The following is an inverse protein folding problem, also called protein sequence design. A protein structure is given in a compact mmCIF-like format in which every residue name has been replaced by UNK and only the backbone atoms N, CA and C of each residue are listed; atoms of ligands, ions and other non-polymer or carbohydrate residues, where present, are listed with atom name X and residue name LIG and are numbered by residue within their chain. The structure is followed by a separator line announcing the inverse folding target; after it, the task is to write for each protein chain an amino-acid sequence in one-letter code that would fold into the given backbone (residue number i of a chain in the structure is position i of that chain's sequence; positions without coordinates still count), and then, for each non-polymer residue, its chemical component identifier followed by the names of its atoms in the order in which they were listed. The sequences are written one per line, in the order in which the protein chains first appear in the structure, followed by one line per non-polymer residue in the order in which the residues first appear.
data_IF_692868032677
#
_entry.id   IF_692868032677
#
_cell.length_a   1.000
_cell.length_b   1.000
_cell.length_c   1.000
_cell.angle_alpha   90.00
_cell.angle_beta   90.00
_cell.angle_gamma   90.00
#
_symmetry.space_group_name_H-M   'P 1'
#
loop_
_entity.id
_entity.type
_entity.pdbx_description
1 polymer ?
#
# COMPACT_ATOMS: atom_id res chain seq x y z
N UNK A 1 8.68 3.94 -8.83
CA UNK A 1 8.52 2.19 -9.32
C UNK A 1 8.22 2.28 -7.31
N UNK A 2 7.02 0.81 -7.23
CA UNK A 2 6.52 1.14 -6.16
C UNK A 2 7.63 -0.49 -5.67
N UNK A 3 7.38 -0.67 -4.21
CA UNK A 3 7.99 -2.24 -3.56
C UNK A 3 7.19 -2.31 -2.46
N UNK A 4 6.63 -3.10 -2.17
CA UNK A 4 5.88 -3.72 -1.05
C UNK A 4 7.20 -4.59 -0.30
N UNK A 5 7.03 -3.90 1.09
CA UNK A 5 7.56 -4.85 1.72
C UNK A 5 6.99 -5.71 2.77
N UNK A 6 7.19 -7.07 2.76
CA UNK A 6 6.99 -7.93 3.55
C UNK A 6 7.62 -8.71 4.87
N UNK A 7 7.48 -7.90 6.40
CA UNK A 7 8.51 -8.09 6.69
C UNK A 7 7.45 -9.97 7.62
N UNK A 8 7.98 -11.10 7.56
CA UNK A 8 7.32 -12.18 7.84
C UNK A 8 8.57 -12.51 9.51
N UNK A 9 7.85 -13.27 10.55
CA UNK A 9 8.44 -13.67 11.44
C UNK A 9 10.26 -13.93 10.96
N UNK A 10 10.56 -14.83 10.07
CA UNK A 10 12.06 -14.56 9.88
C UNK A 10 12.90 -13.82 8.59
N UNK A 11 12.00 -13.88 7.92
CA UNK A 11 12.10 -13.57 6.37
C UNK A 11 11.63 -12.03 6.08
N UNK A 12 12.46 -11.34 5.07
CA UNK A 12 12.05 -9.94 4.67
C UNK A 12 11.69 -10.08 2.80
N UNK A 13 10.48 -10.31 2.51
CA UNK A 13 10.12 -10.36 1.18
C UNK A 13 10.20 -9.29 0.00
N UNK A 14 10.21 -8.67 -0.62
CA UNK A 14 10.45 -7.16 -1.34
C UNK A 14 9.23 -7.31 -2.92
N UNK A 15 8.53 -7.35 -3.26
CA UNK A 15 7.88 -6.83 -4.95
C UNK A 15 7.83 -5.97 -4.98
N UNK A 16 8.68 -5.62 -6.29
CA UNK A 16 8.43 -4.16 -7.25
C UNK A 16 7.03 -4.42 -7.98
N UNK A 17 6.45 -3.59 -8.20
CA UNK A 17 5.45 -2.85 -9.02
C UNK A 17 5.76 -1.94 -9.82
N UNK A 18 5.27 -1.08 -10.95
CA UNK A 18 5.05 -0.26 -11.95
C UNK A 18 4.17 0.96 -11.48
N UNK A 19 3.03 0.16 -10.71
CA UNK A 19 1.84 0.71 -9.85
C UNK A 19 1.42 0.98 -8.64
N UNK A 20 1.03 1.83 -8.31
CA UNK A 20 0.53 2.02 -6.33
C UNK A 20 -0.69 1.62 -6.20
N UNK A 21 -1.54 1.25 -7.35
CA UNK A 21 -2.39 0.50 -7.41
C UNK A 21 -2.11 -0.90 -6.99
N UNK A 22 -1.85 -1.49 -8.01
CA UNK A 22 -1.41 -3.21 -8.18
C UNK A 22 -0.33 -3.30 -6.71
N UNK A 23 0.45 -2.19 -6.12
CA UNK A 23 1.25 -3.02 -4.79
C UNK A 23 0.24 -2.63 -3.92
N UNK A 24 -1.10 -1.75 -3.60
CA UNK A 24 -2.12 -1.93 -2.95
C UNK A 24 -2.66 -2.90 -2.47
N UNK A 25 -3.17 -2.89 -3.73
CA UNK A 25 -4.02 -4.76 -4.53
C UNK A 25 -3.21 -5.73 -3.83
N UNK A 26 -1.60 -5.66 -4.43
CA UNK A 26 -0.77 -6.93 -3.23
C UNK A 26 -0.99 -7.02 -1.89
N UNK A 27 -0.64 -5.76 -0.92
CA UNK A 27 -0.76 -5.72 -0.05
C UNK A 27 -1.71 -6.29 0.74
N UNK A 28 -2.70 -6.20 0.39
CA UNK A 28 -4.19 -5.99 0.99
C UNK A 28 -4.01 -7.62 0.65
N UNK A 29 -4.32 -8.25 -0.52
CA UNK A 29 -3.88 -9.96 -0.48
C UNK A 29 -2.92 -10.26 0.49
N UNK A 30 -1.43 -10.35 0.67
CA UNK A 30 -0.63 -10.43 1.52
C UNK A 30 -1.36 -10.69 2.92
N UNK A 31 -1.96 -9.49 3.23
CA UNK A 31 -2.79 -8.84 4.42
C UNK A 31 -3.88 -10.26 4.91
N UNK A 32 -4.63 -10.37 3.91
CA UNK A 32 -5.51 -11.65 3.85
C UNK A 32 -4.89 -12.98 3.76
N UNK A 33 -3.98 -13.24 3.45
CA UNK A 33 -3.80 -14.84 3.07
C UNK A 33 -2.69 -15.00 3.75
N UNK A 34 -1.86 -14.37 4.93
CA UNK A 34 -0.37 -14.79 5.54
C UNK A 34 -0.34 -14.32 6.91
N UNK A 35 -1.55 -13.75 7.61
CA UNK A 35 -1.82 -13.60 8.88
C UNK A 35 -0.44 -12.07 8.84
N UNK A 36 -0.21 -11.68 8.13
CA UNK A 36 1.09 -10.59 8.21
C UNK A 36 0.30 -9.56 8.91
N UNK A 37 -0.17 -9.51 9.90
CA UNK A 37 -0.40 -7.79 10.58
C UNK A 37 -0.30 -6.48 10.10
N UNK A 38 -1.12 -5.93 10.19
CA UNK A 38 -0.73 -4.40 9.72
C UNK A 38 0.34 -3.60 9.75
N UNK A 39 1.38 -3.91 10.52
CA UNK A 39 2.54 -4.14 11.22
C UNK A 39 3.71 -4.29 9.88
N UNK A 40 3.39 -5.74 9.90
CA UNK A 40 4.32 -6.23 8.59
C UNK A 40 4.37 -5.91 7.22
N UNK A 41 3.85 -5.18 6.99
CA UNK A 41 3.34 -4.56 4.98
C UNK A 41 3.18 -3.39 4.83
N UNK A 42 4.62 -2.96 3.84
CA UNK A 42 4.64 -1.55 3.67
C UNK A 42 4.91 -1.43 2.18
N UNK A 43 4.72 -0.37 1.90
CA UNK A 43 4.99 0.30 0.58
C UNK A 43 5.73 1.21 0.68
N UNK A 44 6.77 1.46 -0.45
CA UNK A 44 7.72 2.27 -0.83
C UNK A 44 7.86 2.63 -2.00
N UNK A 45 7.33 4.06 -2.46
CA UNK A 45 7.94 4.72 -3.45
C UNK A 45 9.39 5.00 -4.00
N UNK A 46 10.09 4.62 -4.75
CA UNK A 46 11.24 4.39 -5.48
C UNK A 46 11.08 5.27 -6.84
N UNK A 47 11.33 6.69 -7.09
CA UNK A 47 10.85 7.79 -8.02
C UNK A 47 12.04 7.46 -9.07
N UNK A 48 13.33 7.23 -8.64
CA UNK A 48 14.55 7.54 -9.59
C UNK A 48 14.74 6.48 -10.53
N UNK A 49 14.02 5.37 -10.13
CA UNK A 49 14.25 4.49 -11.00
C UNK A 49 13.06 3.84 -11.36
N UNK A 50 12.79 2.75 -12.61
CA UNK A 50 12.29 1.94 -13.48
C UNK A 50 12.86 -0.03 -13.15
N UNK A 51 13.50 -0.07 -12.57
CA UNK A 51 14.75 -0.96 -12.94
C UNK A 51 13.84 -1.88 -11.37
N UNK A 52 13.29 -2.97 -11.45
CA UNK A 52 12.58 -3.53 -10.24
C UNK A 52 13.35 -4.19 -9.43
N UNK A 53 15.12 -4.23 -9.96
CA UNK A 53 16.24 -4.92 -9.13
C UNK A 53 16.43 -3.77 -8.34
N UNK A 54 16.81 -2.26 -8.79
CA UNK A 54 17.44 -1.21 -8.16
C UNK A 54 16.15 -0.83 -7.21
N UNK A 55 14.93 -0.62 -7.25
CA UNK A 55 14.28 -0.42 -6.58
C UNK A 55 13.71 -0.66 -5.49
N UNK A 56 14.04 -2.56 -5.45
CA UNK A 56 14.35 -3.00 -4.22
C UNK A 56 15.63 -3.15 -3.54
N UNK A 57 16.02 -2.56 -4.15
CA UNK A 57 17.87 -2.48 -3.58
C UNK A 57 17.70 -1.04 -2.52
N UNK A 58 17.09 -0.28 -3.23
CA UNK A 58 16.74 1.42 -2.81
C UNK A 58 16.06 0.87 -1.80
N UNK A 59 14.99 0.13 -1.37
CA UNK A 59 14.39 0.22 -0.42
C UNK A 59 14.74 -0.98 1.24
N UNK A 60 15.50 -1.69 0.46
CA UNK A 60 16.61 -2.67 1.30
C UNK A 60 17.39 -1.62 2.04
N UNK A 61 17.94 -0.78 1.46
CA UNK A 61 18.93 0.30 1.90
C UNK A 61 18.68 1.51 2.72
N UNK A 62 17.13 1.52 2.95
CA UNK A 62 16.25 2.34 3.31
C UNK A 62 16.26 3.78 3.15
N UNK A 63 15.81 3.77 1.48
CA UNK A 63 16.39 5.08 0.86
C UNK A 63 14.76 4.96 -0.22
N UNK A 64 13.80 4.02 -0.10
CA UNK A 64 12.18 4.21 -0.41
C UNK A 64 11.59 5.24 0.40
N UNK A 65 10.40 6.32 -0.30
CA UNK A 65 10.07 7.23 0.67
C UNK A 65 8.25 5.93 1.11
N UNK A 66 8.00 6.35 2.16
CA UNK A 66 6.42 5.08 2.69
C UNK A 66 5.47 5.84 2.27
N UNK A 67 4.94 4.89 1.16
CA UNK A 67 3.64 5.27 1.02
C UNK A 67 2.59 5.47 2.40
N UNK A 68 1.95 6.47 2.39
CA UNK A 68 0.68 6.38 3.32
C UNK A 68 -0.06 5.67 2.86
N UNK A 69 -1.23 4.61 3.80
CA UNK A 69 -2.51 4.02 3.60
C UNK A 69 -3.25 5.25 3.47
N UNK A 70 -3.26 6.09 2.02
CA UNK A 70 -4.44 6.89 2.18
C UNK A 70 -5.89 6.40 3.03
N UNK A 71 -6.26 6.78 4.17
CA UNK A 71 -7.47 6.16 4.60
C UNK A 71 -9.00 6.56 3.29
N UNK A 72 -9.28 5.37 3.13
CA UNK A 72 -10.67 5.57 2.16
C UNK A 72 -11.10 6.70 2.67
N UNK A 73 -11.19 7.62 2.03
CA UNK A 73 -11.80 9.27 2.26
C UNK A 73 -13.14 8.59 2.56
N UNK A 74 -13.09 9.76 4.01
CA UNK A 74 -14.49 9.48 4.57
C UNK A 74 -15.74 9.85 4.26
N UNK A 75 -15.22 11.09 2.54
CA UNK A 75 -16.54 10.98 1.67
C UNK A 75 -16.98 10.10 0.83
N UNK A 76 -16.32 8.65 0.49
CA UNK A 76 -16.52 7.64 -0.01
C UNK A 76 -17.79 6.74 0.57
N UNK A 77 -17.19 7.24 1.87
CA UNK A 77 -17.97 6.19 2.89
C UNK A 77 -19.32 6.89 3.26
N UNK A 78 -19.10 8.20 3.33
CA UNK A 78 -20.57 8.82 3.50
C UNK A 78 -21.58 8.68 2.29
N UNK A 79 -21.09 8.83 1.18
CA UNK A 79 -21.73 8.87 -0.24
C UNK A 79 -22.61 7.47 -0.50
N UNK A 80 -21.59 6.40 0.62
CA UNK A 80 -22.40 4.71 0.27
C UNK A 80 -23.27 4.68 1.28
N UNK A 81 -23.74 5.73 2.57
CA UNK A 81 -24.32 5.33 3.35
C UNK A 81 -25.88 6.97 2.89
N UNK A 82 -26.70 6.49 2.34
CA UNK A 82 -27.63 7.72 1.54
C UNK A 82 -28.38 7.68 2.90
N UNK A 83 -27.88 9.25 3.21
CA UNK A 83 -28.13 10.04 3.86
C UNK A 83 -29.10 11.46 3.37
N UNK A 84 -30.32 10.54 2.75
CA UNK A 84 -30.57 11.40 2.10
C UNK A 84 -31.20 12.96 3.29
N UNK A 85 -30.68 13.75 2.81
CA UNK A 85 -30.78 15.22 3.23
C UNK A 85 -32.70 15.75 3.17
N UNK A 86 -33.44 15.03 3.99
CA UNK A 86 -34.37 15.42 3.88
C UNK A 86 -34.68 16.93 4.39
N UNK A 87 -34.48 18.33 3.67
CA UNK A 87 -34.54 19.29 3.62
C UNK A 87 -36.28 19.01 2.79
N UNK A 88 -37.22 19.37 3.64
CA UNK A 88 -38.03 20.15 3.39
C UNK A 88 -37.90 21.53 3.79
N UNK A 89 -38.29 22.34 2.39
CA UNK A 89 -38.26 24.04 2.13
C UNK A 89 -39.85 23.78 1.84
#
# INVERSE_FOLDING_TARGET
MFVVRMDYEDVRKFQAFRSVVDARAHARRCRQEDDLGEVGIRIFDVPDTTDAEIAVMAVRDGLGIPVGEAEPDAALILASMGLGTGLRI
#
